data_IF_455477900508
#
_entry.id   IF_455477900508
#
_cell.length_a   1.000
_cell.length_b   1.000
_cell.length_c   1.000
_cell.angle_alpha   90.00
_cell.angle_beta   90.00
_cell.angle_gamma   90.00
#
_symmetry.space_group_name_H-M   'P 1'
#
loop_
_entity.id
_entity.type
_entity.pdbx_description
1 polymer ?
#
# COMPACT_ATOMS: atom_id res chain seq x y z
N UNK A 1 -35.67 18.39 54.64
CA UNK A 1 -35.72 16.92 53.72
C UNK A 1 -34.21 16.68 53.29
N UNK A 2 -33.14 15.70 53.21
CA UNK A 2 -31.97 15.51 53.57
C UNK A 2 -31.58 14.69 51.84
N UNK A 3 -30.74 15.79 51.53
CA UNK A 3 -30.07 15.12 50.57
C UNK A 3 -28.65 15.10 50.66
N UNK A 4 -28.79 14.34 50.88
CA UNK A 4 -26.81 13.60 51.27
C UNK A 4 -26.05 13.57 50.09
N UNK A 5 -25.03 13.88 50.53
CA UNK A 5 -23.33 14.10 49.35
C UNK A 5 -23.00 13.12 48.82
N UNK A 6 -22.73 12.53 47.72
CA UNK A 6 -21.87 11.81 47.19
C UNK A 6 -20.60 12.69 46.63
N UNK A 7 -19.31 12.23 46.76
CA UNK A 7 -18.22 12.81 46.32
C UNK A 7 -18.20 12.07 44.97
N UNK A 8 -17.82 13.20 43.58
CA UNK A 8 -17.31 12.66 42.77
C UNK A 8 -15.70 11.95 43.30
N UNK A 9 -15.41 10.61 42.41
CA UNK A 9 -14.69 10.09 42.34
C UNK A 9 -13.94 10.25 41.17
N UNK A 10 -12.52 10.50 41.10
CA UNK A 10 -11.71 10.98 40.21
C UNK A 10 -11.36 9.63 39.80
N UNK A 11 -11.55 9.18 38.75
CA UNK A 11 -11.18 8.27 37.98
C UNK A 11 -9.37 8.99 37.55
N UNK A 12 -8.34 8.21 38.25
CA UNK A 12 -7.07 8.35 37.96
C UNK A 12 -6.57 7.23 36.67
N UNK A 13 -6.37 8.04 35.23
CA UNK A 13 -5.67 6.76 34.53
C UNK A 13 -4.32 6.88 35.03
N UNK A 14 -4.02 6.00 35.58
CA UNK A 14 -2.66 5.74 35.84
C UNK A 14 -1.74 5.11 33.84
N UNK A 15 -0.79 6.72 33.78
CA UNK A 15 -0.21 6.10 32.48
C UNK A 15 1.14 5.36 33.07
N UNK A 16 1.18 4.54 32.38
CA UNK A 16 2.38 3.00 32.65
C UNK A 16 3.14 3.44 31.56
N UNK A 17 4.21 4.66 31.95
CA UNK A 17 5.63 4.83 31.02
C UNK A 17 6.52 3.68 31.16
N UNK A 18 6.18 2.74 30.05
CA UNK A 18 7.42 2.06 30.12
C UNK A 18 8.93 2.73 29.58
N UNK A 19 9.46 2.83 30.10
CA UNK A 19 10.78 3.59 29.88
C UNK A 19 11.59 2.86 28.61
N UNK A 20 11.91 2.55 28.04
CA UNK A 20 12.81 2.30 26.67
C UNK A 20 14.08 2.74 26.70
N UNK A 21 15.10 2.86 27.73
CA UNK A 21 16.21 3.01 27.63
C UNK A 21 17.21 1.83 27.35
N UNK A 22 17.51 1.62 26.14
CA UNK A 22 18.26 0.67 25.63
C UNK A 22 19.79 1.26 25.23
N UNK A 23 20.84 1.46 26.16
CA UNK A 23 22.36 1.66 26.05
C UNK A 23 22.93 0.61 24.85
N UNK A 24 23.02 0.64 23.43
CA UNK A 24 23.78 0.33 22.34
C UNK A 24 25.28 -0.25 22.88
N UNK A 25 25.18 -1.18 23.87
CA UNK A 25 26.60 -1.85 24.57
C UNK A 25 26.66 -2.72 22.86
N UNK A 26 28.14 -2.49 22.04
CA UNK A 26 28.12 -3.10 20.40
C UNK A 26 28.77 -4.28 20.96
N UNK A 27 27.87 -5.25 20.90
CA UNK A 27 28.18 -7.16 21.08
C UNK A 27 28.84 -7.38 19.47
N UNK A 28 29.56 -7.70 19.45
CA UNK A 28 30.38 -8.63 18.37
C UNK A 28 29.14 -9.47 17.69
N UNK A 29 28.51 -9.68 16.43
CA UNK A 29 27.74 -10.95 16.22
C UNK A 29 28.52 -12.03 16.61
N UNK A 30 27.92 -12.77 17.88
CA UNK A 30 28.26 -13.90 17.59
C UNK A 30 27.75 -14.35 16.35
N UNK A 31 28.20 -15.29 15.89
CA UNK A 31 27.54 -16.55 14.73
C UNK A 31 26.53 -16.94 15.26
N UNK A 32 25.07 -16.21 14.67
CA UNK A 32 23.96 -16.63 14.73
C UNK A 32 23.91 -18.15 14.98
N UNK A 33 23.71 -18.96 16.75
CA UNK A 33 24.01 -20.36 16.77
C UNK A 33 22.53 -20.60 15.71
N UNK A 34 22.98 -21.32 14.79
CA UNK A 34 21.98 -22.34 13.93
C UNK A 34 20.89 -22.26 14.62
N UNK A 35 19.35 -22.38 14.56
CA UNK A 35 18.25 -22.29 14.98
C UNK A 35 18.32 -23.85 14.63
N UNK A 36 17.89 -24.83 16.02
CA UNK A 36 17.81 -26.09 15.94
C UNK A 36 16.84 -26.73 14.82
N UNK A 37 17.41 -27.18 14.22
CA UNK A 37 16.09 -27.55 13.25
C UNK A 37 14.56 -28.39 14.17
N UNK A 38 13.76 -28.16 13.49
CA UNK A 38 12.44 -28.74 14.08
C UNK A 38 12.37 -29.53 12.93
N UNK A 39 13.03 -30.47 13.03
CA UNK A 39 13.34 -31.43 12.42
C UNK A 39 12.03 -32.01 12.09
N UNK A 40 11.38 -31.92 11.13
CA UNK A 40 10.76 -33.12 10.55
C UNK A 40 11.26 -34.59 9.94
N UNK A 41 10.76 -35.60 10.23
CA UNK A 41 11.40 -36.86 9.82
C UNK A 41 12.10 -36.93 9.26
N UNK A 42 12.90 -38.26 8.66
CA UNK A 42 14.02 -38.57 7.65
C UNK A 42 12.81 -39.04 6.35
N UNK A 43 12.81 -38.26 5.69
CA UNK A 43 12.35 -38.29 4.09
C UNK A 43 11.27 -37.44 4.25
N UNK A 44 10.78 -36.66 4.97
CA UNK A 44 9.66 -35.66 5.15
C UNK A 44 10.20 -34.22 4.73
N UNK A 45 9.41 -33.21 4.15
CA UNK A 45 9.33 -31.83 4.13
C UNK A 45 7.70 -31.66 4.78
N UNK A 46 8.05 -30.72 5.07
CA UNK A 46 6.75 -29.53 6.00
C UNK A 46 7.32 -28.16 6.35
N UNK A 47 6.07 -27.69 6.57
CA UNK A 47 6.00 -26.29 6.27
C UNK A 47 4.52 -25.82 6.96
N UNK A 48 4.24 -24.32 6.85
CA UNK A 48 2.88 -23.94 7.51
C UNK A 48 2.45 -22.65 6.45
N UNK A 49 1.18 -23.36 6.36
CA UNK A 49 0.63 -21.94 5.25
C UNK A 49 -0.38 -21.26 6.32
N UNK A 50 0.04 -19.55 5.58
CA UNK A 50 -0.52 -18.47 6.77
C UNK A 50 -1.35 -17.68 6.19
N UNK A 51 -1.32 -16.81 6.91
CA UNK A 51 -2.56 -15.48 7.10
C UNK A 51 -1.89 -14.24 7.09
N UNK A 52 -1.02 -14.20 5.69
CA UNK A 52 0.07 -13.19 5.61
C UNK A 52 -0.44 -11.59 5.48
N UNK A 53 -1.00 -10.83 6.74
CA UNK A 53 -2.15 -10.14 6.66
C UNK A 53 -1.29 -8.47 6.43
N UNK A 54 -0.02 -8.17 6.71
CA UNK A 54 1.04 -7.66 6.70
C UNK A 54 2.11 -7.44 5.58
N UNK A 55 1.96 -8.53 4.48
CA UNK A 55 2.58 -8.54 3.40
C UNK A 55 3.73 -8.81 3.38
N UNK A 56 4.48 -9.26 4.47
CA UNK A 56 5.64 -9.58 4.58
C UNK A 56 6.62 -10.67 4.36
N UNK A 57 5.84 -11.38 4.42
CA UNK A 57 6.32 -12.95 3.50
C UNK A 57 7.05 -13.54 4.87
N UNK A 58 6.91 -13.34 6.09
CA UNK A 58 7.17 -14.03 7.19
C UNK A 58 5.93 -14.01 8.36
N UNK A 59 5.96 -15.53 8.82
CA UNK A 59 5.08 -15.71 9.37
C UNK A 59 4.96 -15.01 11.33
N UNK A 60 3.73 -13.97 11.28
CA UNK A 60 4.17 -13.23 12.75
C UNK A 60 3.46 -14.14 13.68
N UNK A 61 3.84 -13.62 14.67
CA UNK A 61 2.70 -14.29 16.34
C UNK A 61 1.43 -14.04 15.69
N UNK A 62 0.96 -12.58 15.38
CA UNK A 62 -0.33 -12.28 15.08
C UNK A 62 -0.95 -13.47 13.67
N UNK A 63 -0.03 -13.67 12.86
CA UNK A 63 -0.70 -14.53 11.48
C UNK A 63 -1.27 -15.83 11.69
N UNK A 64 -2.22 -16.23 11.50
CA UNK A 64 -2.77 -17.37 11.89
C UNK A 64 -2.63 -18.55 11.16
N UNK A 65 -2.29 -19.88 10.79
CA UNK A 65 -2.29 -20.34 9.74
C UNK A 65 -3.82 -20.82 9.02
N UNK A 66 -3.62 -20.95 8.18
CA UNK A 66 -4.77 -21.34 6.72
C UNK A 66 -5.24 -23.10 6.88
N UNK A 67 -5.80 -23.34 7.26
CA UNK A 67 -6.48 -24.38 7.15
C UNK A 67 -6.79 -24.99 5.88
N UNK A 68 -7.14 -26.31 5.67
CA UNK A 68 -7.94 -27.01 4.48
C UNK A 68 -7.66 -26.78 3.14
N UNK A 69 -6.19 -26.20 3.08
CA UNK A 69 -5.79 -26.61 1.76
C UNK A 69 -4.55 -27.73 1.57
N UNK A 70 -4.60 -27.84 0.19
CA UNK A 70 -4.38 -29.37 -0.66
C UNK A 70 -3.18 -28.99 -0.82
N UNK A 71 -1.94 -29.68 0.03
CA UNK A 71 -0.57 -29.66 -0.41
C UNK A 71 -0.11 -31.13 -1.12
N UNK A 72 0.60 -30.98 -2.46
CA UNK A 72 1.03 -31.87 -3.38
C UNK A 72 2.29 -31.90 -3.64
N UNK A 73 3.02 -33.14 -3.57
CA UNK A 73 4.51 -32.92 -4.17
C UNK A 73 4.53 -33.98 -5.04
N UNK A 74 5.01 -33.07 -6.18
CA UNK A 74 5.20 -33.81 -7.38
C UNK A 74 6.88 -34.43 -7.82
N UNK A 75 7.24 -35.36 -8.21
CA UNK A 75 8.74 -35.94 -8.68
C UNK A 75 8.55 -35.53 -10.00
N UNK A 76 9.90 -35.21 -10.39
CA UNK A 76 10.36 -34.56 -11.87
C UNK A 76 10.28 -35.08 -13.08
N UNK A 77 9.47 -35.94 -13.19
CA UNK A 77 8.49 -36.70 -14.11
C UNK A 77 7.26 -35.75 -14.18
N UNK A 78 7.11 -35.61 -12.93
CA UNK A 78 5.19 -34.71 -12.67
C UNK A 78 4.38 -35.69 -12.34
N UNK A 79 4.81 -36.71 -11.51
CA UNK A 79 3.70 -37.86 -10.99
C UNK A 79 3.81 -37.28 -9.26
N UNK A 80 2.51 -37.31 -9.16
CA UNK A 80 2.40 -36.91 -7.69
C UNK A 80 2.97 -38.32 -6.55
N UNK A 81 3.87 -37.99 -5.97
CA UNK A 81 4.88 -38.39 -4.70
C UNK A 81 3.64 -38.54 -3.92
N UNK A 82 3.42 -37.31 -2.91
CA UNK A 82 2.41 -37.12 -1.75
C UNK A 82 1.48 -36.11 -1.83
N UNK A 83 0.31 -35.96 -1.29
CA UNK A 83 -0.24 -35.45 -0.84
C UNK A 83 -1.59 -35.32 0.92
N UNK A 84 -1.78 -33.92 1.19
CA UNK A 84 -1.70 -33.87 2.58
C UNK A 84 -2.64 -32.50 2.46
N UNK A 85 -3.69 -32.35 3.57
CA UNK A 85 -4.48 -31.01 3.87
C UNK A 85 -3.80 -30.70 5.33
N UNK A 86 -3.63 -28.99 4.81
CA UNK A 86 -3.25 -28.09 5.88
C UNK A 86 -3.79 -28.37 7.27
N UNK A 87 -3.64 -28.63 8.59
CA UNK A 87 -4.65 -28.58 9.88
C UNK A 87 -4.64 -27.38 10.05
N UNK A 88 -5.71 -27.59 11.30
CA UNK A 88 -6.27 -26.24 12.02
C UNK A 88 -5.38 -25.38 12.57
N UNK A 89 -3.73 -25.03 12.31
CA UNK A 89 -2.74 -24.15 12.37
C UNK A 89 -2.03 -24.02 11.25
N UNK A 90 -2.66 -24.45 10.09
CA UNK A 90 -1.84 -24.28 8.49
C UNK A 90 -0.59 -25.21 8.33
N UNK A 91 -0.10 -25.99 8.98
CA UNK A 91 0.59 -26.72 9.32
C UNK A 91 0.40 -28.17 8.35
N UNK A 92 1.28 -28.41 7.26
CA UNK A 92 1.47 -30.10 6.17
C UNK A 92 2.73 -30.52 6.41
N UNK A 93 2.75 -31.31 6.30
CA UNK A 93 3.55 -32.81 6.16
C UNK A 93 3.70 -33.79 5.11
N UNK A 94 5.09 -33.96 4.01
CA UNK A 94 4.65 -35.16 3.58
C UNK A 94 6.11 -35.82 3.09
N UNK A 95 5.57 -37.07 3.47
CA UNK A 95 6.85 -38.02 3.08
C UNK A 95 7.31 -38.25 1.59
N UNK A 96 8.26 -37.74 1.05
CA UNK A 96 8.91 -37.66 -0.27
C UNK A 96 10.16 -38.76 -0.91
N UNK A 97 10.64 -38.84 0.04
CA UNK A 97 11.46 -39.68 0.39
C UNK A 97 12.85 -39.29 0.22
N UNK A 98 14.08 -40.25 0.94
CA UNK A 98 15.63 -39.39 1.24
C UNK A 98 16.28 -38.77 -0.04
N UNK A 99 15.98 -37.47 0.23
CA UNK A 99 17.47 -36.82 -0.60
C UNK A 99 16.58 -36.32 -2.26
N UNK A 100 15.03 -36.78 -1.89
CA UNK A 100 14.18 -36.17 -3.58
C UNK A 100 13.88 -34.90 -3.48
N UNK A 101 14.15 -34.72 -4.94
CA UNK A 101 13.86 -32.89 -5.43
C UNK A 101 12.37 -33.33 -6.05
N UNK A 102 11.23 -32.16 -5.26
CA UNK A 102 9.80 -31.93 -5.40
C UNK A 102 9.69 -30.65 -5.96
N UNK A 103 8.76 -30.40 -7.27
CA UNK A 103 7.74 -29.62 -7.13
C UNK A 103 6.46 -29.49 -6.22
N UNK A 104 6.28 -28.34 -5.22
CA UNK A 104 5.40 -28.38 -4.27
C UNK A 104 4.17 -27.52 -4.75
N UNK A 105 2.89 -27.95 -4.82
CA UNK A 105 1.78 -26.88 -5.58
C UNK A 105 0.94 -26.93 -3.89
N UNK A 106 0.26 -25.80 -3.35
CA UNK A 106 -0.63 -25.22 -2.63
C UNK A 106 -1.90 -24.85 -3.43
N UNK A 107 -2.68 -25.60 -3.29
CA UNK A 107 -4.00 -25.64 -3.91
C UNK A 107 -5.54 -25.37 -3.07
N UNK A 108 -6.60 -25.27 -3.31
CA UNK A 108 -7.79 -25.10 -2.82
C UNK A 108 -7.97 -23.57 -1.93
N UNK A 109 -7.03 -22.55 -2.14
CA UNK A 109 -7.60 -21.27 -2.00
C UNK A 109 -8.92 -21.12 -2.04
N UNK A 110 -9.15 -20.42 -0.97
CA UNK A 110 -10.65 -19.54 -1.09
C UNK A 110 -10.46 -18.55 -1.86
N UNK A 111 -11.77 -18.21 -2.82
CA UNK A 111 -11.58 -17.58 -3.16
C UNK A 111 -11.41 -15.46 -3.28
N UNK A 112 -11.37 -15.53 -1.68
CA UNK A 112 -10.89 -13.91 -1.24
C UNK A 112 -9.49 -13.96 -1.07
N UNK A 113 -8.49 -15.38 -1.17
CA UNK A 113 -7.43 -15.31 -0.65
C UNK A 113 -6.87 -15.64 -2.31
N UNK A 114 -5.44 -14.89 -2.15
CA UNK A 114 -4.58 -15.09 -2.90
C UNK A 114 -2.81 -15.46 -3.05
N UNK A 115 -2.22 -15.59 -3.06
CA UNK A 115 -0.65 -15.90 -2.76
C UNK A 115 -0.28 -14.81 -2.43
N UNK A 116 0.47 -15.14 -1.20
CA UNK A 116 1.14 -13.80 -0.61
C UNK A 116 2.74 -13.96 -1.21
N UNK A 117 2.95 -12.93 -1.15
CA UNK A 117 4.42 -12.48 -1.41
C UNK A 117 5.79 -13.12 -1.09
N UNK A 118 6.63 -13.77 -2.17
CA UNK A 118 7.58 -14.59 -1.82
C UNK A 118 8.67 -14.08 -1.09
N UNK A 119 9.32 -13.80 0.54
CA UNK A 119 9.94 -13.56 0.92
C UNK A 119 11.14 -14.48 1.81
N UNK A 120 12.01 -13.98 2.47
CA UNK A 120 12.76 -14.83 3.30
C UNK A 120 12.52 -16.17 4.35
N UNK A 121 10.89 -15.99 4.86
CA UNK A 121 9.99 -17.02 5.33
C UNK A 121 8.71 -17.19 4.28
N UNK A 122 8.98 -17.09 3.08
CA UNK A 122 7.86 -17.65 2.85
C UNK A 122 7.86 -17.59 1.31
N UNK A 123 7.42 -19.03 0.37
CA UNK A 123 7.56 -19.36 -0.67
C UNK A 123 6.52 -19.40 -0.90
N UNK A 124 6.29 -19.32 -2.53
CA UNK A 124 5.18 -19.02 -3.28
C UNK A 124 4.17 -20.39 -3.43
N UNK A 125 3.13 -20.07 -3.79
CA UNK A 125 1.97 -21.43 -3.61
C UNK A 125 2.76 -23.09 -4.65
N UNK A 126 3.73 -22.79 -5.39
CA UNK A 126 4.20 -23.38 -6.37
C UNK A 126 5.56 -23.03 -6.12
N UNK A 127 6.46 -24.12 -5.65
CA UNK A 127 7.96 -24.10 -5.20
C UNK A 127 8.53 -25.10 -5.53
N UNK A 128 9.82 -25.02 -5.90
CA UNK A 128 10.61 -26.66 -5.99
C UNK A 128 11.63 -26.78 -4.82
N UNK A 129 11.71 -28.13 -4.27
CA UNK A 129 12.46 -28.23 -2.82
C UNK A 129 13.17 -29.67 -3.13
N UNK A 130 13.87 -29.63 -2.51
CA UNK A 130 14.93 -30.98 -1.90
C UNK A 130 14.89 -31.38 -0.50
N UNK A 131 14.63 -32.43 -0.48
CA UNK A 131 14.48 -33.12 0.94
C UNK A 131 15.55 -33.20 1.67
N UNK A 132 16.17 -33.28 3.02
CA UNK A 132 17.13 -33.33 3.64
C UNK A 132 18.11 -31.28 3.12
N UNK A 133 17.38 -30.49 2.78
CA UNK A 133 17.94 -29.62 2.53
C UNK A 133 17.86 -28.75 4.03
N UNK A 134 18.20 -27.52 4.50
CA UNK A 134 17.86 -26.44 5.76
C UNK A 134 17.07 -25.99 5.95
N UNK A 135 16.40 -25.97 4.39
CA UNK A 135 14.63 -25.65 5.01
C UNK A 135 13.90 -26.75 4.77
N UNK A 136 14.48 -27.61 4.23
CA UNK A 136 12.72 -28.66 4.55
C UNK A 136 11.86 -29.10 5.47
N UNK A 137 12.02 -28.43 6.50
CA UNK A 137 10.64 -28.54 7.66
C UNK A 137 10.17 -26.74 7.76
N UNK A 138 10.94 -25.88 7.27
CA UNK A 138 10.56 -24.76 7.39
C UNK A 138 10.05 -24.07 5.83
N UNK A 139 9.05 -24.73 5.32
CA UNK A 139 8.74 -24.02 3.84
C UNK A 139 7.17 -23.73 3.99
N UNK A 140 7.53 -22.69 4.41
CA UNK A 140 5.74 -22.05 4.86
C UNK A 140 5.71 -21.11 3.80
N UNK A 141 4.45 -20.97 3.57
CA UNK A 141 4.00 -20.17 2.71
C UNK A 141 2.42 -19.23 2.75
N UNK A 142 2.67 -17.57 2.47
CA UNK A 142 2.10 -16.80 3.21
C UNK A 142 0.95 -16.70 1.80
N UNK A 143 -0.22 -16.86 2.13
CA UNK A 143 -1.74 -16.33 1.61
C UNK A 143 -2.41 -15.11 1.91
N UNK A 144 -2.82 -14.33 1.25
CA UNK A 144 -3.08 -12.96 1.79
C UNK A 144 -4.33 -12.64 0.62
N UNK A 145 -5.62 -11.50 1.89
CA UNK A 145 -6.58 -11.21 1.45
C UNK A 145 -6.06 -10.14 0.57
N UNK A 146 -6.06 -9.61 -0.79
CA UNK A 146 -6.10 -8.47 -0.74
C UNK A 146 -6.99 -7.14 -0.44
N UNK A 147 -8.40 -7.73 -0.69
CA UNK A 147 -8.91 -6.56 0.34
C UNK A 147 -8.75 -6.04 1.73
N UNK A 148 -7.56 -7.22 2.62
CA UNK A 148 -7.17 -6.84 4.35
C UNK A 148 -5.80 -6.02 3.80
N UNK A 149 -5.08 -5.38 2.67
CA UNK A 149 -4.21 -4.70 2.99
C UNK A 149 -4.15 -3.50 4.03
N UNK A 150 -2.77 -3.53 4.51
CA UNK A 150 -2.61 -2.77 5.52
C UNK A 150 -1.38 -2.33 5.42
N UNK A 151 -0.58 -1.25 4.86
CA UNK A 151 0.92 -1.18 5.02
C UNK A 151 0.97 -0.05 6.47
N UNK A 152 1.88 -0.19 6.89
CA UNK A 152 2.68 1.49 7.83
C UNK A 152 2.88 2.15 6.89
N UNK A 153 2.48 3.74 7.45
CA UNK A 153 3.01 4.93 6.78
C UNK A 153 2.41 5.00 5.23
N UNK A 154 1.53 4.82 5.01
CA UNK A 154 0.72 5.21 3.38
C UNK A 154 1.19 5.99 2.80
N UNK A 155 1.39 6.29 1.73
CA UNK A 155 1.82 7.63 1.16
C UNK A 155 -0.36 8.24 0.55
N UNK A 156 0.30 9.57 1.05
CA UNK A 156 -1.18 10.08 0.40
C UNK A 156 -1.09 11.28 -0.69
N UNK A 157 -1.97 10.82 -1.38
CA UNK A 157 -2.01 11.80 -2.88
C UNK A 157 -3.22 12.34 -3.06
N UNK A 158 -2.55 13.82 -3.23
CA UNK A 158 -3.60 14.91 -3.39
C UNK A 158 -3.43 15.39 -4.66
N UNK A 159 -4.63 15.76 -5.50
CA UNK A 159 -4.58 17.03 -6.67
C UNK A 159 -4.18 18.58 -6.52
N UNK A 160 -3.58 19.06 -7.33
CA UNK A 160 -3.26 20.69 -7.11
C UNK A 160 -3.82 21.41 -8.42
N UNK A 161 -4.05 22.03 -8.26
CA UNK A 161 -4.73 23.37 -9.60
C UNK A 161 -4.37 24.35 -9.57
N UNK A 162 -3.78 24.85 -11.24
CA UNK A 162 -2.93 26.26 -11.42
C UNK A 162 -4.87 27.00 -12.32
N UNK A 163 -4.55 28.48 -11.92
CA UNK A 163 -5.59 28.95 -13.10
C UNK A 163 -4.88 28.90 -14.73
N UNK A 164 -5.42 28.28 -15.47
CA UNK A 164 -4.90 28.55 -17.21
C UNK A 164 -4.79 27.25 -17.71
N UNK A 165 -4.45 27.60 -18.99
CA UNK A 165 -3.89 26.47 -20.28
C UNK A 165 -2.67 25.49 -19.05
N UNK A 166 -3.05 24.37 -19.40
CA UNK A 166 -2.13 23.10 -18.92
C UNK A 166 -0.68 22.66 -19.66
N UNK A 167 -0.06 23.60 -21.41
CA UNK A 167 0.84 23.04 -22.09
C UNK A 167 1.92 23.98 -21.05
N UNK A 168 3.34 22.80 -21.09
CA UNK A 168 4.38 23.78 -20.50
C UNK A 168 4.38 24.18 -19.22
N UNK A 169 3.37 23.83 -18.44
CA UNK A 169 2.92 24.39 -17.07
C UNK A 169 4.54 22.94 -16.27
N UNK A 170 5.11 23.27 -15.86
CA UNK A 170 6.06 22.45 -14.60
C UNK A 170 5.56 22.39 -13.40
N UNK A 171 4.77 23.41 -12.97
CA UNK A 171 4.19 22.60 -11.16
C UNK A 171 3.35 21.91 -11.13
N UNK A 172 3.01 21.80 -9.70
CA UNK A 172 2.78 20.12 -9.34
C UNK A 172 1.54 20.34 -9.66
N UNK A 173 0.66 19.01 -10.45
CA UNK A 173 -0.63 18.85 -10.57
C UNK A 173 -0.88 17.76 -9.62
N UNK A 174 0.20 16.62 -9.03
CA UNK A 174 -0.37 15.99 -7.91
C UNK A 174 0.73 15.86 -6.71
N UNK A 175 0.69 16.36 -5.62
CA UNK A 175 1.19 16.17 -4.28
C UNK A 175 1.42 14.88 -3.79
N UNK A 176 2.42 14.09 -3.09
CA UNK A 176 2.63 13.11 -2.56
C UNK A 176 3.54 13.25 -1.44
N UNK A 177 2.30 13.00 0.09
CA UNK A 177 3.04 13.06 0.86
C UNK A 177 2.97 11.79 1.54
N UNK A 178 4.41 10.99 2.31
CA UNK A 178 4.01 10.16 3.32
C UNK A 178 3.09 10.39 4.51
N UNK A 179 2.81 9.93 4.79
CA UNK A 179 1.71 9.85 6.61
C UNK A 179 2.54 9.89 7.54
N UNK A 180 4.14 9.93 7.62
CA UNK A 180 4.95 10.90 8.35
C UNK A 180 5.03 11.85 8.39
N UNK A 181 5.02 12.63 6.65
CA UNK A 181 4.83 14.21 6.76
C UNK A 181 4.16 14.53 7.90
N UNK A 182 4.88 16.34 8.23
CA UNK A 182 4.21 16.96 8.99
C UNK A 182 4.71 16.23 10.73
N UNK A 183 4.60 17.61 11.65
CA UNK A 183 5.00 17.60 12.81
C UNK A 183 3.75 16.52 13.66
N UNK A 184 4.54 15.30 14.41
CA UNK A 184 3.41 14.73 15.61
C UNK A 184 3.72 15.79 16.86
N UNK A 185 2.60 16.17 17.28
CA UNK A 185 2.08 17.11 17.93
C UNK A 185 2.38 16.44 19.02
N UNK A 186 3.33 16.53 20.34
CA UNK A 186 4.01 15.88 21.30
C UNK A 186 3.16 16.62 22.93
N UNK A 187 2.62 15.52 23.77
CA UNK A 187 1.84 16.34 24.97
C UNK A 187 2.87 17.51 25.79
N UNK A 188 2.28 18.63 25.48
CA UNK A 188 3.53 19.77 26.13
C UNK A 188 3.28 21.28 25.27
N UNK A 189 3.21 20.69 23.79
CA UNK A 189 3.41 21.74 22.80
C UNK A 189 1.72 22.73 22.66
N UNK A 190 2.47 24.31 22.84
CA UNK A 190 0.62 25.17 22.78
C UNK A 190 0.65 25.42 21.30
N UNK A 191 -1.20 25.21 21.28
CA UNK A 191 -1.69 25.91 20.30
C UNK A 191 -1.48 27.30 19.76
N UNK A 192 -1.02 27.94 20.46
CA UNK A 192 -0.60 29.17 20.32
C UNK A 192 0.84 29.91 20.10
N UNK A 193 1.80 28.66 19.89
CA UNK A 193 3.31 28.70 20.26
C UNK A 193 3.37 29.92 18.71
N UNK A 194 4.06 30.99 18.83
CA UNK A 194 3.90 31.66 17.36
C UNK A 194 5.20 31.26 16.79
N UNK A 195 5.58 30.51 16.86
CA UNK A 195 6.28 29.62 16.10
C UNK A 195 5.02 28.10 15.16
N UNK A 196 3.87 28.15 15.50
CA UNK A 196 3.01 28.01 14.51
C UNK A 196 2.42 28.94 13.46
N UNK A 197 2.79 29.96 13.93
CA UNK A 197 2.13 30.96 12.13
C UNK A 197 3.26 31.28 11.58
N UNK A 198 3.65 30.58 10.61
CA UNK A 198 4.44 30.36 9.48
C UNK A 198 3.51 30.77 8.44
N UNK A 199 4.07 32.43 8.50
CA UNK A 199 3.12 33.45 7.87
C UNK A 199 4.66 34.16 6.96
N UNK A 200 4.39 34.24 5.69
CA UNK A 200 4.92 34.75 4.72
C UNK A 200 5.91 35.82 4.42
N UNK A 201 6.69 35.32 5.20
CA UNK A 201 8.42 36.20 5.58
C UNK A 201 8.80 36.18 6.43
N UNK A 202 8.72 35.10 7.63
CA UNK A 202 9.51 35.19 8.50
C UNK A 202 11.07 34.17 7.93
N UNK A 203 12.37 34.67 8.79
CA UNK A 203 13.15 34.17 8.43
C UNK A 203 13.54 32.60 8.97
N UNK A 204 14.35 31.35 8.41
CA UNK A 204 14.55 30.37 8.73
C UNK A 204 14.67 30.00 9.86
N UNK A 205 14.44 30.30 11.39
CA UNK A 205 14.75 29.82 12.37
C UNK A 205 14.00 28.57 13.07
N UNK A 206 15.21 27.31 12.64
CA UNK A 206 14.65 25.80 14.38
C UNK A 206 13.35 25.54 14.33
N UNK A 207 12.40 26.06 12.92
CA UNK A 207 11.46 25.52 12.93
C UNK A 207 11.51 23.79 12.43
N UNK A 208 10.80 22.78 13.51
CA UNK A 208 10.56 21.19 13.09
C UNK A 208 9.90 21.34 11.65
N UNK A 209 10.59 21.34 10.51
CA UNK A 209 9.92 21.50 9.01
C UNK A 209 8.86 20.53 8.80
N UNK A 210 8.13 21.01 8.53
CA UNK A 210 6.48 20.64 8.40
C UNK A 210 6.03 19.75 6.93
N UNK A 211 7.18 20.23 6.57
CA UNK A 211 7.76 19.34 4.85
C UNK A 211 8.47 18.36 5.08
N UNK A 212 8.46 17.58 6.57
CA UNK A 212 10.29 16.77 7.20
C UNK A 212 8.93 15.27 6.73
N UNK A 213 8.87 14.16 5.85
CA UNK A 213 10.20 14.21 4.85
C UNK A 213 9.09 15.16 4.05
N UNK A 214 9.69 15.86 2.76
CA UNK A 214 9.50 16.79 1.64
C UNK A 214 8.80 16.21 0.83
N UNK A 215 7.29 17.04 0.87
CA UNK A 215 6.50 16.04 -0.39
C UNK A 215 7.39 15.50 -1.45
N UNK A 216 6.15 14.59 -2.49
CA UNK A 216 6.77 14.50 -3.82
C UNK A 216 5.99 14.94 -4.55
N UNK A 217 6.63 15.24 -5.87
CA UNK A 217 5.68 15.75 -6.69
C UNK A 217 5.33 14.89 -8.02
N UNK A 218 4.49 14.17 -8.30
CA UNK A 218 4.53 13.06 -9.50
C UNK A 218 4.49 13.25 -10.26
N UNK A 219 3.40 14.39 -11.14
CA UNK A 219 2.98 15.05 -12.07
C UNK A 219 2.94 16.44 -11.85
N UNK A 220 3.16 16.97 -13.03
CA UNK A 220 2.88 18.63 -13.25
C UNK A 220 1.56 18.84 -14.11
N UNK A 221 1.22 19.72 -14.27
CA UNK A 221 0.09 20.77 -15.20
C UNK A 221 0.28 20.15 -16.38
N UNK A 222 1.47 20.04 -17.03
CA UNK A 222 1.18 20.04 -18.49
C UNK A 222 0.85 18.49 -18.38
N UNK A 223 1.29 17.51 -17.64
CA UNK A 223 1.00 15.94 -18.13
C UNK A 223 -0.73 15.67 -17.70
N UNK A 224 -1.00 16.50 -16.35
CA UNK A 224 -1.93 15.41 -15.84
C UNK A 224 -3.39 16.53 -16.07
N UNK A 225 -3.07 17.93 -15.90
CA UNK A 225 -4.44 18.81 -15.62
C UNK A 225 -4.71 19.07 -14.71
N UNK A 226 -6.05 19.16 -14.64
CA UNK A 226 -7.27 19.27 -13.92
C UNK A 226 -7.48 17.45 -13.84
N UNK A 227 -7.36 17.02 -12.36
CA UNK A 227 -7.62 15.48 -11.66
C UNK A 227 -8.51 15.59 -10.77
N UNK A 228 -9.36 14.71 -10.42
CA UNK A 228 -10.35 14.16 -9.18
C UNK A 228 -10.24 12.78 -9.05
N UNK A 229 -10.56 12.31 -9.30
CA UNK A 229 -10.39 10.75 -9.21
C UNK A 229 -9.14 10.22 -8.95
N UNK A 230 -8.81 9.72 -7.46
CA UNK A 230 -7.10 9.41 -7.66
C UNK A 230 -7.54 7.50 -7.09
N UNK A 231 -6.68 6.83 -7.88
CA UNK A 231 -6.65 5.23 -7.19
C UNK A 231 -5.20 4.95 -7.28
N UNK A 232 -5.01 4.49 -6.11
CA UNK A 232 -3.49 3.80 -5.92
C UNK A 232 -3.74 2.33 -6.17
N UNK A 233 -3.04 1.72 -6.79
CA UNK A 233 -2.47 -0.25 -7.11
C UNK A 233 -1.75 -0.24 -6.49
N UNK A 234 -2.06 -1.28 -5.14
CA UNK A 234 -1.07 -1.77 -4.32
C UNK A 234 0.16 -2.61 -4.48
N UNK A 235 -0.14 -3.55 -6.23
CA UNK A 235 0.76 -4.41 -6.15
C UNK A 235 2.08 -3.89 -6.98
N UNK A 236 2.02 -2.52 -7.61
CA UNK A 236 3.07 -1.69 -8.54
C UNK A 236 2.95 -0.46 -7.82
N UNK A 237 2.58 0.06 -6.71
CA UNK A 237 3.04 1.62 -6.26
C UNK A 237 2.37 2.22 -7.50
N UNK A 238 1.71 2.08 -8.47
CA UNK A 238 1.05 2.52 -9.61
C UNK A 238 -0.09 4.14 -8.87
N UNK A 239 -0.09 5.17 -9.39
CA UNK A 239 -1.20 5.60 -9.10
C UNK A 239 -1.96 6.14 -10.33
N UNK A 240 -3.04 6.12 -10.43
CA UNK A 240 -3.89 6.45 -11.63
C UNK A 240 -4.55 7.78 -11.09
N UNK A 241 -4.91 8.76 -12.12
CA UNK A 241 -5.96 9.88 -11.62
C UNK A 241 -6.65 10.65 -13.18
N UNK A 242 -8.09 10.58 -12.68
CA UNK A 242 -9.18 10.73 -13.71
C UNK A 242 -8.95 12.33 -14.20
N UNK A 243 -8.87 12.86 -15.59
CA UNK A 243 -9.43 14.34 -15.80
C UNK A 243 -10.99 14.37 -15.34
N UNK A 244 -10.77 15.68 -14.87
CA UNK A 244 -12.09 16.46 -14.55
C UNK A 244 -12.69 17.97 -15.30
N UNK A 245 -13.58 18.04 -15.31
CA UNK A 245 -13.90 19.42 -15.63
C UNK A 245 -13.90 20.46 -14.97
N UNK A 246 -12.58 20.95 -13.93
CA UNK A 246 -12.32 22.13 -13.00
C UNK A 246 -12.31 23.45 -14.03
N UNK A 247 -13.29 24.27 -13.83
CA UNK A 247 -13.82 25.70 -14.15
C UNK A 247 -11.57 26.70 -13.72
N UNK A 248 -11.91 26.95 -14.98
CA UNK A 248 -10.26 27.62 -14.84
C UNK A 248 -8.66 26.81 -14.71
N UNK A 249 -8.97 25.69 -14.95
CA UNK A 249 -8.14 24.56 -14.94
C UNK A 249 -7.93 23.65 -15.94
N UNK A 250 -7.13 23.85 -17.07
CA UNK A 250 -7.09 22.79 -18.36
C UNK A 250 -6.95 21.29 -17.78
N UNK A 251 -7.20 20.75 -18.94
CA UNK A 251 -7.04 19.14 -19.26
C UNK A 251 -5.39 18.94 -19.39
N UNK A 252 -4.96 17.88 -19.24
CA UNK A 252 -3.32 17.79 -19.15
C UNK A 252 -2.62 17.19 -20.91
N UNK A 253 -2.35 16.90 -21.00
CA UNK A 253 -1.14 16.37 -22.07
C UNK A 253 -2.37 16.19 -22.99
N UNK A 254 -3.41 15.14 -23.04
CA UNK A 254 -3.81 14.72 -24.17
C UNK A 254 -5.39 15.82 -24.49
N UNK A 255 -5.07 16.78 -23.96
CA UNK A 255 -6.21 17.52 -24.32
C UNK A 255 -8.17 17.28 -23.66
N UNK A 256 -7.79 16.22 -23.37
CA UNK A 256 -9.32 15.45 -23.01
C UNK A 256 -10.19 15.63 -21.66
N UNK A 257 -11.43 15.83 -21.48
CA UNK A 257 -12.05 15.22 -20.07
C UNK A 257 -12.19 13.60 -19.61
N UNK A 258 -11.40 12.95 -20.85
CA UNK A 258 -11.86 11.24 -20.74
C UNK A 258 -10.68 10.99 -20.47
N UNK A 259 -9.64 11.48 -20.21
CA UNK A 259 -8.34 10.55 -20.22
C UNK A 259 -8.08 10.24 -18.32
N UNK A 260 -7.92 8.73 -18.08
CA UNK A 260 -7.24 8.26 -16.93
C UNK A 260 -5.69 8.75 -17.39
N UNK A 261 -4.85 8.97 -16.44
CA UNK A 261 -3.31 8.78 -16.75
C UNK A 261 -2.78 8.01 -15.29
N UNK A 262 -2.20 7.36 -15.92
CA UNK A 262 -0.94 6.34 -15.08
C UNK A 262 0.05 6.95 -14.55
N UNK A 263 0.82 7.69 -13.39
CA UNK A 263 1.89 7.52 -12.90
C UNK A 263 2.50 6.37 -12.55
N UNK A 264 2.95 5.74 -12.94
CA UNK A 264 4.18 4.78 -12.58
C UNK A 264 4.84 4.32 -11.36
N UNK A 265 4.39 3.76 -10.35
CA UNK A 265 5.04 3.82 -8.86
C UNK A 265 6.06 3.29 -8.78
N UNK A 266 7.31 3.12 -9.87
CA UNK A 266 8.96 2.29 -10.34
C UNK A 266 9.60 3.91 -10.61
N UNK A 267 8.98 4.18 -11.95
CA UNK A 267 9.58 4.87 -12.38
C UNK A 267 9.20 6.48 -12.46
N UNK A 268 8.05 6.77 -11.66
CA UNK A 268 7.54 8.15 -11.60
C UNK A 268 7.45 8.41 -13.35
N UNK A 269 7.61 7.72 -14.05
CA UNK A 269 6.86 8.16 -15.33
C UNK A 269 5.24 8.13 -15.09
N UNK A 270 4.78 9.24 -16.24
CA UNK A 270 3.49 10.01 -16.36
C UNK A 270 3.36 9.57 -17.80
N UNK A 271 1.57 8.83 -17.71
CA UNK A 271 1.37 8.23 -19.29
C UNK A 271 -0.74 8.52 -19.50
N UNK A 272 -0.76 8.56 -20.46
CA UNK A 272 -1.93 8.55 -20.89
C UNK A 272 -2.42 6.77 -20.73
N UNK A 273 -3.44 6.32 -19.82
CA UNK A 273 -3.70 5.17 -19.29
C UNK A 273 -4.97 4.13 -20.45
N UNK A 274 -5.88 5.16 -20.39
CA UNK A 274 -7.34 4.86 -21.07
C UNK A 274 -7.62 6.14 -21.33
N UNK A 275 -8.40 6.42 -22.74
CA UNK A 275 -9.80 7.48 -22.94
C UNK A 275 -10.96 6.57 -22.97
N UNK A 276 -11.62 7.62 -22.17
CA UNK A 276 -12.73 7.11 -21.48
C UNK A 276 -13.70 7.50 -22.51
N UNK A 277 -14.79 6.76 -23.36
CA UNK A 277 -15.32 7.48 -24.45
C UNK A 277 -16.45 8.29 -24.04
N UNK A 278 -17.19 9.42 -24.83
CA UNK A 278 -18.50 9.65 -24.42
C UNK A 278 -18.28 10.81 -23.06
N UNK A 279 -17.33 11.41 -22.56
CA UNK A 279 -16.94 12.49 -22.22
C UNK A 279 -16.88 13.96 -22.75
N UNK A 280 -17.29 14.18 -23.99
CA UNK A 280 -17.89 15.69 -24.38
C UNK A 280 -16.14 16.34 -25.00
N UNK A 281 -15.97 17.53 -25.63
CA UNK A 281 -14.70 17.81 -25.64
C UNK A 281 -14.39 18.62 -24.66
N UNK A 282 -12.94 19.00 -24.79
CA UNK A 282 -12.70 20.46 -23.42
C UNK A 282 -13.46 21.28 -24.53
N UNK A 283 -13.95 21.95 -22.75
CA UNK A 283 -14.74 23.23 -22.89
C UNK A 283 -14.35 24.70 -22.74
N UNK A 284 -12.94 24.38 -22.09
CA UNK A 284 -11.96 25.69 -21.73
C UNK A 284 -11.52 26.61 -23.36
N UNK A 285 -11.21 27.82 -23.18
CA UNK A 285 -11.11 28.64 -23.72
C UNK A 285 -9.33 28.31 -24.13
N UNK A 286 -9.15 28.65 -25.90
CA UNK A 286 -7.75 28.28 -26.34
C UNK A 286 -6.72 29.32 -25.85
N UNK A 287 -7.29 30.48 -24.88
CA UNK A 287 -5.94 31.62 -24.83
C UNK A 287 -5.99 31.82 -23.45
N UNK A 288 -4.40 32.08 -22.95
CA UNK A 288 -4.36 32.67 -22.01
C UNK A 288 -5.38 33.35 -20.83
N UNK A 289 -6.04 34.18 -21.16
CA UNK A 289 -6.70 35.52 -20.46
C UNK A 289 -7.62 35.19 -20.74
N UNK A 290 -8.78 33.90 -21.19
CA UNK A 290 -9.61 33.94 -21.14
C UNK A 290 -9.62 32.89 -20.17
N UNK A 291 -9.17 32.31 -19.31
CA UNK A 291 -9.06 31.03 -18.48
C UNK A 291 -10.14 31.71 -17.48
N UNK A 292 -9.77 33.15 -16.82
CA UNK A 292 -10.24 34.06 -16.14
C UNK A 292 -11.73 34.11 -16.03
N UNK A 293 -12.58 34.11 -17.25
CA UNK A 293 -13.68 33.86 -17.52
C UNK A 293 -14.33 32.43 -17.66
N UNK A 294 -13.60 31.79 -18.52
CA UNK A 294 -13.92 30.62 -19.13
C UNK A 294 -15.30 29.86 -18.86
N UNK A 295 -16.22 30.72 -19.76
CA UNK A 295 -17.90 30.90 -19.97
C UNK A 295 -18.30 29.73 -20.23
N UNK A 296 -17.60 28.88 -21.38
CA UNK A 296 -18.12 27.64 -22.03
C UNK A 296 -18.41 26.50 -20.91
N UNK A 297 -17.47 26.60 -19.83
CA UNK A 297 -17.69 25.54 -18.67
C UNK A 297 -18.80 25.50 -18.06
N UNK A 298 -19.06 26.08 -17.22
CA UNK A 298 -20.17 27.19 -16.44
C UNK A 298 -21.51 26.04 -16.51
N UNK A 299 -21.98 25.70 -17.31
CA UNK A 299 -23.36 25.15 -17.51
C UNK A 299 -23.21 23.61 -17.69
N UNK A 300 -21.26 23.04 -17.63
CA UNK A 300 -21.16 21.73 -17.93
C UNK A 300 -20.02 21.04 -16.43
N UNK A 301 -20.01 22.02 -15.34
CA UNK A 301 -19.64 21.59 -14.22
C UNK A 301 -20.49 20.33 -13.44
N UNK A 302 -19.86 19.54 -12.79
CA UNK A 302 -19.88 18.37 -12.23
C UNK A 302 -20.35 17.84 -13.17
N UNK A 303 -20.85 17.90 -15.02
CA UNK A 303 -21.53 16.93 -15.82
C UNK A 303 -20.38 16.55 -17.00
N UNK A 304 -19.34 16.73 -16.97
CA UNK A 304 -18.32 16.29 -18.02
C UNK A 304 -16.59 16.58 -17.16
N UNK A 305 -16.36 14.94 -17.91
CA UNK A 305 -14.86 14.78 -17.09
C UNK A 305 -15.77 13.19 -16.48
N UNK A 306 -14.22 12.90 -15.60
CA UNK A 306 -14.50 11.58 -15.11
C UNK A 306 -14.78 12.18 -13.53
N UNK A 307 -15.50 11.19 -12.89
CA UNK A 307 -15.63 11.30 -11.34
C UNK A 307 -14.31 10.75 -10.53
N UNK A 308 -14.91 9.82 -9.67
CA UNK A 308 -14.06 9.08 -8.77
C UNK A 308 -13.30 7.67 -9.70
N UNK A 309 -12.36 7.44 -9.24
CA UNK A 309 -11.54 6.23 -9.06
C UNK A 309 -11.69 5.13 -8.33
N UNK A 310 -12.08 3.43 -7.91
CA UNK A 310 -11.90 2.37 -7.20
C UNK A 310 -11.13 1.20 -8.20
N UNK A 311 -10.07 0.92 -7.53
CA UNK A 311 -9.73 -0.37 -7.76
C UNK A 311 -10.87 -1.40 -6.96
N UNK A 312 -10.59 -2.65 -7.65
CA UNK A 312 -11.01 -3.65 -7.07
C UNK A 312 -10.24 -4.46 -5.94
N UNK A 313 -10.55 -5.29 -5.40
CA UNK A 313 -9.76 -5.65 -4.17
C UNK A 313 -8.73 -7.18 -4.33
N UNK A 314 -8.65 -7.34 -5.76
CA UNK A 314 -7.83 -7.93 -6.44
C UNK A 314 -6.65 -7.10 -7.16
N UNK A 315 -6.75 -5.99 -7.06
CA UNK A 315 -6.05 -5.04 -7.79
C UNK A 315 -6.24 -5.68 -9.95
N UNK A 316 -7.06 -6.23 -9.94
CA UNK A 316 -7.57 -6.64 -11.53
C UNK A 316 -8.71 -5.60 -12.18
N UNK A 317 -9.17 -5.17 -11.41
CA UNK A 317 -10.54 -3.86 -12.15
C UNK A 317 -10.33 -2.60 -12.00
N UNK A 318 -10.34 -1.13 -12.56
CA UNK A 318 -9.95 -0.08 -12.48
C UNK A 318 -11.76 0.59 -12.67
N UNK A 319 -12.74 1.06 -11.98
CA UNK A 319 -13.53 1.67 -11.89
C UNK A 319 -13.79 3.14 -12.16
N UNK A 320 -14.53 3.66 -12.95
CA UNK A 320 -14.63 5.09 -13.00
C UNK A 320 -15.96 5.39 -13.48
N UNK A 321 -16.09 7.04 -13.21
CA UNK A 321 -18.28 7.02 -13.09
C UNK A 321 -18.09 8.42 -14.03
#
# INVERSE_FOLDING_TARGET
>A
MTTSGQPVTRISIALVAAFCLATAALLLPTPAAQAADVGCGAAEIAGTVFRDYNADGVAGATEPGQPGLTVTAFDTAGAVVSATVTDAVGAWSLTVGDGATVRVEVTGLPTHLQPGPGGPGSLTTVFTTIQGSVASCNLDVGVANPGEYCQANPDLVSSCFIEGPSTGITDAALVRFANTSGYAYQPGDSPLDPAFSGGPGLPPATEPAHDSPAPAYPATIAEVGSTFGVAHERATGDVFVASFLKRHAGFGSTDSPGTIYRIDGTSGAVSAFVEVPGTGLNPHPNASTNFFFDNNSFDLIGGLGLGDLDISDDDQTLYTV
#
